data_IF_660060773163
#
_entry.id   IF_660060773163
#
_cell.length_a   1.000
_cell.length_b   1.000
_cell.length_c   1.000
_cell.angle_alpha   90.00
_cell.angle_beta   90.00
_cell.angle_gamma   90.00
#
_symmetry.space_group_name_H-M   'P 1'
#
loop_
_entity.id
_entity.type
_entity.pdbx_description
1 polymer ?
#
# COMPACT_ATOMS: atom_id res chain seq x y z
N UNK A 1 1.11 -40.08 9.22
CA UNK A 1 0.60 -39.01 9.43
C UNK A 1 -0.52 -38.40 8.84
N UNK A 2 -0.39 -38.98 7.21
CA UNK A 2 -1.45 -37.77 6.76
C UNK A 2 -2.78 -39.09 7.04
N UNK A 3 -2.39 -40.19 7.33
CA UNK A 3 -4.17 -41.19 7.43
C UNK A 3 -4.82 -40.73 8.80
N UNK A 4 -3.93 -40.44 10.27
CA UNK A 4 -4.52 -39.78 11.36
C UNK A 4 -4.92 -38.77 11.11
N UNK A 5 -4.30 -37.58 10.46
CA UNK A 5 -4.89 -36.38 10.16
C UNK A 5 -6.24 -36.38 9.11
N UNK A 6 -6.27 -36.98 7.80
CA UNK A 6 -7.70 -37.86 7.44
C UNK A 6 -8.87 -38.09 8.21
N UNK A 7 -8.01 -38.74 9.10
CA UNK A 7 -9.21 -39.19 9.70
C UNK A 7 -9.91 -38.23 10.73
N UNK A 8 -9.00 -37.30 11.64
CA UNK A 8 -9.47 -36.16 12.04
C UNK A 8 -10.63 -34.93 11.38
N UNK A 9 -10.22 -35.05 10.09
CA UNK A 9 -10.95 -34.26 8.98
C UNK A 9 -12.45 -34.73 9.00
N UNK A 10 -12.15 -36.28 8.74
CA UNK A 10 -13.74 -37.46 8.78
C UNK A 10 -14.29 -37.16 9.66
N UNK A 11 -13.83 -37.30 11.29
CA UNK A 11 -14.12 -37.56 12.13
C UNK A 11 -14.94 -35.89 12.61
N UNK A 12 -14.34 -34.57 11.99
CA UNK A 12 -15.40 -33.12 12.18
C UNK A 12 -15.98 -33.12 11.25
N UNK A 13 -16.80 -33.81 10.11
CA UNK A 13 -17.91 -34.19 9.41
C UNK A 13 -17.51 -33.61 7.62
N UNK A 14 -16.33 -33.99 7.63
CA UNK A 14 -15.86 -33.78 5.74
C UNK A 14 -15.63 -34.76 5.29
N UNK A 15 -16.39 -34.85 4.22
CA UNK A 15 -16.24 -36.05 3.59
C UNK A 15 -15.10 -37.22 2.97
N UNK A 16 -14.95 -38.36 2.46
CA UNK A 16 -13.52 -38.49 2.45
C UNK A 16 -13.08 -38.11 0.81
N UNK A 17 -14.21 -37.85 0.39
CA UNK A 17 -14.10 -37.04 -1.68
C UNK A 17 -13.68 -36.15 -1.76
N UNK A 18 -14.35 -34.77 -0.29
CA UNK A 18 -13.77 -33.51 -0.21
C UNK A 18 -12.33 -33.61 0.37
N UNK A 19 -12.05 -34.34 1.04
CA UNK A 19 -10.81 -34.17 1.39
C UNK A 19 -9.54 -34.42 0.20
N UNK A 20 -10.09 -35.78 -0.01
CA UNK A 20 -9.14 -35.85 -1.37
C UNK A 20 -9.08 -35.08 -2.76
N UNK A 21 -10.66 -34.59 -2.96
CA UNK A 21 -10.09 -33.59 -3.48
C UNK A 21 -9.55 -31.93 -3.07
N UNK A 22 -9.78 -31.43 -1.71
CA UNK A 22 -8.96 -30.44 -1.45
C UNK A 22 -7.10 -30.44 -1.54
N UNK A 23 -6.81 -32.11 -1.11
CA UNK A 23 -5.82 -32.22 -1.05
C UNK A 23 -4.66 -32.44 -2.54
N UNK A 24 -5.82 -32.87 -3.39
CA UNK A 24 -5.34 -32.43 -4.72
C UNK A 24 -5.08 -31.53 -5.63
N UNK A 25 -5.80 -30.17 -5.25
CA UNK A 25 -5.70 -28.90 -5.43
C UNK A 25 -4.31 -28.59 -4.42
N UNK A 26 -4.39 -28.62 -3.52
CA UNK A 26 -3.32 -27.87 -2.67
C UNK A 26 -2.23 -28.81 -3.49
N UNK A 27 -1.80 -30.19 -3.67
CA UNK A 27 -0.80 -30.69 -4.25
C UNK A 27 -0.41 -29.93 -5.53
N UNK A 28 -1.52 -29.45 -6.41
CA UNK A 28 -1.43 -28.68 -8.05
C UNK A 28 -1.29 -27.22 -7.32
N UNK A 29 -1.25 -26.62 -6.51
CA UNK A 29 -0.61 -25.01 -5.68
C UNK A 29 0.68 -25.52 -5.65
N UNK A 30 1.17 -26.32 -5.31
CA UNK A 30 2.44 -26.52 -3.87
C UNK A 30 3.71 -25.63 -4.81
N UNK A 31 3.75 -25.67 -6.30
CA UNK A 31 4.61 -24.51 -6.68
C UNK A 31 4.63 -23.02 -6.39
N UNK A 32 3.47 -22.66 -6.68
CA UNK A 32 2.87 -21.24 -6.28
C UNK A 32 2.80 -20.84 -4.70
N UNK A 33 2.51 -22.17 -3.44
CA UNK A 33 2.78 -21.78 -1.99
C UNK A 33 4.54 -21.43 -2.31
N UNK A 34 5.22 -22.40 -2.89
CA UNK A 34 7.01 -22.89 -2.43
C UNK A 34 7.63 -20.95 -2.44
N UNK A 35 6.74 -20.39 -3.58
CA UNK A 35 7.34 -18.89 -4.24
C UNK A 35 7.12 -18.05 -3.19
N UNK A 36 5.74 -18.07 -2.74
CA UNK A 36 4.78 -17.16 -1.94
C UNK A 36 6.31 -17.18 -0.93
N UNK A 37 6.47 -18.70 -0.08
CA UNK A 37 7.23 -18.84 1.15
C UNK A 37 8.79 -18.17 1.35
N UNK A 38 9.15 -18.21 -0.09
CA UNK A 38 10.69 -17.48 -0.24
C UNK A 38 10.19 -15.99 -0.76
N UNK A 39 9.37 -15.71 -1.01
CA UNK A 39 9.09 -13.75 -0.87
C UNK A 39 8.67 -13.82 1.09
N UNK A 40 7.98 -14.19 1.57
CA UNK A 40 7.67 -14.39 2.86
C UNK A 40 9.28 -14.11 3.22
N UNK A 41 9.82 -15.37 2.97
CA UNK A 41 11.48 -15.55 3.68
C UNK A 41 12.42 -14.65 3.93
N UNK A 42 12.16 -13.95 2.39
CA UNK A 42 13.09 -12.52 2.08
C UNK A 42 12.59 -11.60 2.59
N UNK A 43 11.33 -11.13 2.91
CA UNK A 43 10.76 -9.76 3.15
C UNK A 43 11.00 -10.28 5.19
N UNK A 44 11.20 -11.36 5.61
CA UNK A 44 11.23 -11.05 6.85
C UNK A 44 13.22 -11.51 7.35
N UNK A 45 13.77 -11.94 6.48
CA UNK A 45 14.67 -11.49 6.89
C UNK A 45 15.65 -10.00 6.74
N UNK A 46 14.83 -9.39 5.44
CA UNK A 46 15.02 -7.52 5.14
C UNK A 46 14.31 -7.02 7.00
N UNK A 47 13.21 -7.35 7.40
CA UNK A 47 12.65 -6.52 8.50
C UNK A 47 13.38 -6.84 9.73
N UNK A 48 14.30 -8.01 9.58
CA UNK A 48 14.97 -8.76 11.13
C UNK A 48 16.29 -7.41 10.55
N UNK A 49 16.84 -7.66 9.07
CA UNK A 49 17.98 -6.99 9.16
C UNK A 49 18.14 -5.64 9.63
N UNK A 50 17.07 -4.74 9.64
CA UNK A 50 16.57 -3.77 9.69
C UNK A 50 16.49 -3.21 11.47
N UNK A 51 15.95 -4.14 12.11
CA UNK A 51 15.67 -4.16 13.22
C UNK A 51 16.72 -4.61 14.06
N UNK A 52 18.22 -5.52 13.70
CA UNK A 52 19.34 -5.35 13.99
C UNK A 52 20.19 -4.60 14.01
N UNK A 53 19.86 -3.12 12.82
CA UNK A 53 20.90 -1.94 11.88
C UNK A 53 20.23 -1.32 12.99
N UNK A 54 18.75 -1.09 13.12
CA UNK A 54 18.60 0.37 14.26
C UNK A 54 18.61 -0.11 15.67
N UNK A 55 19.20 -1.30 16.36
CA UNK A 55 19.45 -1.63 17.83
C UNK A 55 18.37 -1.66 18.40
N UNK A 56 16.90 -2.60 17.61
CA UNK A 56 15.54 -2.83 18.48
C UNK A 56 16.10 -3.23 19.74
N UNK A 57 15.56 -3.17 21.07
CA UNK A 57 15.54 -3.77 21.98
C UNK A 57 14.15 -3.68 23.19
N UNK A 58 14.28 -3.94 23.78
CA UNK A 58 13.36 -3.67 25.31
C UNK A 58 12.87 -2.27 25.16
N UNK A 59 13.66 -1.66 25.50
CA UNK A 59 13.24 0.00 26.02
C UNK A 59 12.40 0.58 24.76
N UNK A 60 12.54 -0.11 23.37
CA UNK A 60 11.53 0.69 22.39
C UNK A 60 10.70 -0.03 22.97
N UNK A 61 10.15 -0.50 23.60
CA UNK A 61 8.44 -1.25 24.05
C UNK A 61 7.72 -0.31 25.14
N UNK A 62 8.90 0.78 25.66
CA UNK A 62 8.63 1.08 26.94
C UNK A 62 7.72 2.50 26.76
N UNK A 63 6.80 2.64 27.93
CA UNK A 63 5.60 4.11 27.22
C UNK A 63 6.91 4.78 27.35
N UNK A 64 6.03 6.40 26.84
CA UNK A 64 6.64 7.63 26.45
C UNK A 64 5.41 7.95 26.90
N UNK A 65 5.93 9.60 26.83
CA UNK A 65 5.07 10.68 27.45
C UNK A 65 4.35 11.07 26.71
N UNK A 66 3.85 10.78 25.55
CA UNK A 66 3.10 11.28 24.45
C UNK A 66 3.77 12.70 23.35
N UNK A 67 4.43 13.47 23.82
CA UNK A 67 4.91 14.97 23.46
C UNK A 67 5.56 14.66 21.64
N UNK A 68 5.86 12.98 21.65
CA UNK A 68 7.12 12.93 20.93
C UNK A 68 8.59 13.45 20.67
N UNK A 69 9.36 13.64 21.78
CA UNK A 69 9.83 14.45 21.84
C UNK A 69 11.08 13.08 22.33
N UNK A 70 12.06 12.73 21.70
CA UNK A 70 13.17 11.59 21.99
C UNK A 70 12.40 10.74 22.17
N UNK A 71 11.45 9.94 21.59
CA UNK A 71 10.34 8.57 21.59
C UNK A 71 11.23 7.68 21.00
N UNK A 72 12.43 7.14 22.05
CA UNK A 72 12.87 5.85 21.53
C UNK A 72 12.31 4.94 20.34
N UNK A 73 11.07 4.57 21.12
CA UNK A 73 10.50 3.49 20.40
C UNK A 73 10.04 4.20 18.98
N UNK A 74 9.56 5.32 18.74
CA UNK A 74 8.88 6.03 17.96
C UNK A 74 9.96 6.18 16.55
N UNK A 75 11.00 6.67 16.93
CA UNK A 75 12.27 7.10 16.38
C UNK A 75 12.39 5.94 15.67
N UNK A 76 12.97 4.68 16.53
CA UNK A 76 13.44 3.45 16.06
C UNK A 76 12.14 2.68 14.75
N UNK A 77 11.10 2.50 15.18
CA UNK A 77 10.17 2.13 14.16
C UNK A 77 10.29 2.77 12.95
N UNK A 78 10.24 3.90 13.18
CA UNK A 78 10.54 5.12 11.88
C UNK A 78 11.73 4.53 11.36
N UNK A 79 12.60 4.63 11.60
CA UNK A 79 13.88 4.40 11.07
C UNK A 79 13.82 2.61 10.54
N UNK A 80 13.46 2.01 10.73
CA UNK A 80 13.46 0.60 10.81
C UNK A 80 12.71 0.61 9.61
N UNK A 81 11.37 1.24 9.52
CA UNK A 81 10.13 1.02 8.23
C UNK A 81 11.60 2.12 7.07
N UNK A 82 11.93 3.05 7.41
CA UNK A 82 12.36 3.76 6.55
C UNK A 82 13.84 2.64 5.93
N UNK A 83 14.41 1.77 6.70
CA UNK A 83 15.46 0.89 5.67
C UNK A 83 14.56 0.16 5.26
N UNK A 84 13.51 -0.83 5.77
CA UNK A 84 13.12 -1.68 5.67
C UNK A 84 12.49 -1.31 3.44
N UNK A 85 11.97 -0.25 3.47
CA UNK A 85 11.33 0.68 2.47
C UNK A 85 12.41 1.47 1.45
N UNK A 86 13.00 1.60 1.79
CA UNK A 86 13.95 2.06 0.96
C UNK A 86 14.03 3.20 0.90
N UNK A 87 13.27 3.78 1.70
CA UNK A 87 13.02 5.44 1.77
C UNK A 87 13.88 6.34 2.44
N UNK A 88 14.29 7.61 2.39
CA UNK A 88 14.91 8.94 3.01
C UNK A 88 14.33 8.44 5.24
N UNK A 89 12.90 8.68 5.13
CA UNK A 89 12.02 9.33 6.23
C UNK A 89 10.91 8.21 5.92
N UNK A 90 10.43 7.61 7.59
CA UNK A 90 8.95 7.20 7.76
C UNK A 90 8.21 7.89 8.67
N UNK A 91 7.40 7.91 8.43
CA UNK A 91 5.87 8.20 9.34
C UNK A 91 5.52 7.31 9.53
N UNK A 92 5.38 6.76 11.13
CA UNK A 92 4.68 5.67 11.55
C UNK A 92 3.82 5.86 12.79
N UNK A 93 2.28 6.13 12.79
CA UNK A 93 1.77 6.66 13.98
C UNK A 93 0.63 5.97 13.85
N UNK A 94 0.13 5.60 15.31
CA UNK A 94 -1.52 4.87 15.44
C UNK A 94 -1.84 6.18 15.52
N UNK A 95 -1.56 7.61 15.64
CA UNK A 95 -2.58 8.62 15.13
C UNK A 95 -2.96 8.90 13.71
N UNK A 96 -2.26 8.28 13.08
CA UNK A 96 -2.78 7.91 11.89
C UNK A 96 -3.64 6.39 11.86
N UNK A 97 -4.80 6.73 12.17
CA UNK A 97 -5.55 5.81 12.97
C UNK A 97 -6.24 4.66 11.73
N UNK A 98 -6.14 5.10 10.20
CA UNK A 98 -6.41 4.21 9.40
C UNK A 98 -5.40 4.40 8.04
N UNK A 99 -5.58 3.21 7.05
CA UNK A 99 -4.77 3.91 5.51
C UNK A 99 -5.39 5.22 5.00
N UNK A 100 -6.99 5.72 5.27
CA UNK A 100 -7.79 6.84 4.77
C UNK A 100 -7.12 7.91 5.47
N UNK A 101 -7.05 7.90 6.85
CA UNK A 101 -6.35 9.17 7.30
C UNK A 101 -4.57 9.19 6.81
N UNK A 102 -3.94 8.27 6.88
CA UNK A 102 -2.58 8.19 6.28
C UNK A 102 -2.47 8.91 5.11
N UNK A 103 -3.30 8.23 3.88
CA UNK A 103 -3.40 8.83 3.02
C UNK A 103 -3.95 10.35 2.69
N UNK A 104 -4.78 10.65 3.39
CA UNK A 104 -5.68 12.16 3.62
C UNK A 104 -4.47 13.42 4.03
N UNK A 105 -3.45 12.27 4.97
CA UNK A 105 -2.31 13.07 5.51
C UNK A 105 -1.67 13.33 4.29
N UNK A 106 -1.18 12.62 3.93
CA UNK A 106 -0.24 12.26 2.30
C UNK A 106 -0.38 13.59 1.65
N UNK A 107 -1.77 13.38 1.14
CA UNK A 107 -2.55 14.24 -0.31
C UNK A 107 -2.02 15.94 0.70
N UNK A 108 -2.70 15.97 1.66
CA UNK A 108 -3.11 17.31 2.16
C UNK A 108 -1.15 18.06 2.93
N UNK A 109 -0.60 17.50 3.03
CA UNK A 109 0.95 17.89 3.19
C UNK A 109 1.57 18.15 1.88
N UNK A 110 1.25 17.40 0.67
CA UNK A 110 1.63 17.91 -0.33
C UNK A 110 0.66 19.05 -1.75
N UNK A 111 -0.57 18.82 -1.67
CA UNK A 111 -1.31 19.75 -2.51
C UNK A 111 -1.79 20.84 -1.66
N UNK A 112 -2.48 22.32 -2.40
CA UNK A 112 -2.51 23.47 -2.18
C UNK A 112 -3.68 23.89 -3.34
N UNK A 113 -4.12 24.95 -2.32
CA UNK A 113 -5.40 25.24 -3.39
C UNK A 113 -4.86 26.13 -4.80
N UNK A 114 -5.99 25.46 -6.17
CA UNK A 114 -4.65 25.19 -7.24
C UNK A 114 -4.57 24.26 -7.74
N UNK A 115 -3.75 23.28 -7.40
CA UNK A 115 -3.20 22.29 -7.46
C UNK A 115 -4.68 21.17 -8.01
N UNK A 116 -3.47 20.34 -8.56
CA UNK A 116 -4.51 19.37 -9.65
C UNK A 116 -3.76 17.90 -8.75
N UNK A 117 -4.81 17.00 -7.99
CA UNK A 117 -4.70 15.69 -8.38
C UNK A 117 -4.69 14.73 -9.48
N UNK A 118 -3.90 14.09 -9.93
CA UNK A 118 -4.68 12.48 -10.91
C UNK A 118 -4.16 11.41 -10.74
N UNK A 119 -5.11 10.37 -11.08
CA UNK A 119 -4.98 9.31 -10.83
C UNK A 119 -5.10 8.70 -12.18
N UNK A 120 -4.19 7.72 -12.48
CA UNK A 120 -3.73 7.21 -13.54
C UNK A 120 -4.17 5.93 -13.73
N UNK A 121 -4.45 5.09 -12.96
CA UNK A 121 -5.12 3.91 -13.10
C UNK A 121 -6.74 3.48 -12.78
N UNK A 122 -7.25 4.76 -12.84
CA UNK A 122 -9.21 4.69 -12.58
C UNK A 122 -8.87 5.34 -11.64
N UNK A 123 -10.68 5.47 -11.20
CA UNK A 123 -11.15 6.20 -9.87
C UNK A 123 -10.19 5.04 -8.69
N UNK A 124 -10.01 6.10 -7.97
CA UNK A 124 -9.50 5.48 -6.10
C UNK A 124 -10.26 4.23 -5.45
N UNK A 125 -9.85 4.37 -4.16
CA UNK A 125 -10.70 3.36 -3.72
C UNK A 125 -11.79 4.37 -2.64
N UNK A 126 -12.86 4.04 -2.65
CA UNK A 126 -14.05 4.19 -2.23
C UNK A 126 -14.32 5.42 -0.44
N UNK A 127 -13.35 5.24 -0.09
CA UNK A 127 -13.37 6.13 1.37
C UNK A 127 -12.19 7.36 0.68
N UNK A 128 -11.73 7.26 -0.21
CA UNK A 128 -10.85 8.16 -0.53
C UNK A 128 -12.06 9.09 -1.71
N UNK A 129 -12.90 8.87 -1.93
CA UNK A 129 -14.05 9.99 -2.84
C UNK A 129 -14.22 10.47 -2.35
N UNK A 130 -14.89 10.64 -0.88
CA UNK A 130 -15.41 11.39 0.29
C UNK A 130 -14.15 12.45 0.61
N UNK A 131 -13.05 12.16 0.46
CA UNK A 131 -11.80 12.83 1.01
C UNK A 131 -11.09 14.04 -0.56
N UNK A 132 -11.71 13.48 -1.30
CA UNK A 132 -11.20 14.19 -2.78
C UNK A 132 -12.09 15.24 -2.93
N UNK A 133 -13.68 14.95 -3.01
CA UNK A 133 -14.73 15.26 -3.01
C UNK A 133 -15.49 15.08 -4.53
N UNK A 134 -15.58 13.93 -4.84
CA UNK A 134 -16.29 13.36 -6.03
C UNK A 134 -17.22 12.30 -5.82
N UNK A 135 -17.39 11.99 -4.76
CA UNK A 135 -19.03 11.42 -4.11
C UNK A 135 -19.70 12.28 -3.49
N UNK A 136 -21.30 11.94 -3.99
CA UNK A 136 -22.14 12.83 -3.49
C UNK A 136 -22.33 14.20 -4.02
N UNK A 137 -22.51 15.46 -3.56
CA UNK A 137 -22.86 16.49 -3.94
C UNK A 137 -21.11 17.31 -4.58
N UNK A 138 -21.76 18.12 -5.32
CA UNK A 138 -20.69 18.91 -5.98
C UNK A 138 -19.32 19.59 -5.07
N UNK A 139 -20.09 19.86 -4.31
CA UNK A 139 -18.39 19.99 -3.25
C UNK A 139 -18.58 20.03 -1.78
N UNK A 140 -18.55 18.46 -1.64
CA UNK A 140 -18.82 18.11 -0.15
C UNK A 140 -18.12 18.72 1.10
N UNK A 141 -18.54 19.33 1.85
CA UNK A 141 -17.82 19.92 2.93
C UNK A 141 -15.95 19.23 3.71
N UNK A 142 -14.98 19.75 3.66
CA UNK A 142 -13.69 18.96 4.19
C UNK A 142 -13.19 18.65 3.01
N UNK A 143 -13.76 18.63 1.92
CA UNK A 143 -12.80 17.44 0.58
C UNK A 143 -11.82 18.68 0.50
N UNK A 144 -11.15 17.60 -0.19
CA UNK A 144 -9.86 18.37 -1.13
C UNK A 144 -10.14 19.56 -2.14
N UNK A 145 -11.58 18.91 -2.96
CA UNK A 145 -12.60 20.17 -3.98
C UNK A 145 -12.97 21.17 -3.47
N UNK A 146 -13.24 21.29 -2.28
CA UNK A 146 -13.94 22.39 -1.27
C UNK A 146 -12.70 23.28 -0.80
N UNK A 147 -11.23 22.68 -0.85
CA UNK A 147 -10.29 23.52 -0.89
C UNK A 147 -9.56 23.79 -1.62
N UNK A 148 -10.33 23.74 -3.22
CA UNK A 148 -9.50 24.72 -4.02
C UNK A 148 -8.73 23.31 -4.91
N UNK A 149 -8.28 22.33 -4.68
CA UNK A 149 -7.67 21.12 -5.55
C UNK A 149 -8.86 20.42 -6.37
N UNK A 150 -8.39 20.84 -7.47
CA UNK A 150 -9.00 19.90 -8.29
C UNK A 150 -8.51 18.38 -8.83
N UNK A 151 -9.50 17.43 -9.64
CA UNK A 151 -8.85 15.86 -9.26
C UNK A 151 -9.23 15.64 -11.02
N UNK A 152 -8.50 15.07 -11.36
CA UNK A 152 -8.38 14.14 -12.55
C UNK A 152 -8.25 12.62 -12.94
N UNK A 153 -8.67 11.80 -13.43
CA UNK A 153 -8.71 10.55 -13.90
C UNK A 153 -8.60 10.25 -15.18
N UNK A 154 -7.49 9.05 -15.25
CA UNK A 154 -7.43 8.38 -16.40
C UNK A 154 -7.44 6.78 -15.91
N UNK A 155 -8.75 6.30 -16.62
CA UNK A 155 -8.73 4.84 -16.44
C UNK A 155 -7.77 4.11 -17.16
N UNK A 156 -7.63 2.55 -16.49
CA UNK A 156 -7.17 1.72 -17.87
C UNK A 156 -7.63 1.54 -18.79
N UNK A 157 -6.80 1.19 -20.07
CA UNK A 157 -7.47 0.32 -21.13
C UNK A 157 -7.98 -1.02 -21.03
N UNK A 158 -9.40 -1.05 -21.68
CA UNK A 158 -10.00 -2.43 -21.25
C UNK A 158 -9.22 -3.62 -21.18
N UNK A 159 -7.74 -4.16 -21.78
CA UNK A 159 -6.91 -5.24 -21.08
C UNK A 159 -6.38 -5.08 -19.96
N UNK A 160 -6.50 -3.90 -19.38
CA UNK A 160 -6.01 -3.46 -18.12
C UNK A 160 -4.35 -2.54 -18.20
N UNK A 161 -4.32 -2.45 -19.42
CA UNK A 161 -2.44 -1.52 -19.85
C UNK A 161 -3.02 -0.07 -19.42
N UNK A 162 -2.51 0.85 -19.27
CA UNK A 162 -2.01 1.88 -19.01
C UNK A 162 -2.79 2.91 -20.13
N UNK A 163 -3.09 3.84 -20.56
CA UNK A 163 -3.38 4.44 -21.49
C UNK A 163 -2.29 5.62 -21.57
N UNK A 164 -1.07 5.82 -22.00
CA UNK A 164 0.17 6.59 -21.41
C UNK A 164 -0.18 7.50 -22.61
N UNK A 165 -1.20 7.20 -23.48
CA UNK A 165 -1.20 8.54 -24.24
C UNK A 165 -2.60 9.68 -23.87
N UNK A 166 -3.39 8.99 -22.86
CA UNK A 166 -4.08 9.98 -22.25
C UNK A 166 -3.92 10.60 -20.84
N UNK A 167 -2.77 9.70 -20.01
CA UNK A 167 -2.38 9.87 -18.98
C UNK A 167 -1.38 11.27 -19.65
N UNK A 168 0.01 11.38 -20.47
CA UNK A 168 0.35 12.35 -21.05
C UNK A 168 -0.38 13.78 -21.39
N UNK A 169 -1.49 13.60 -22.19
CA UNK A 169 -2.80 14.87 -22.17
C UNK A 169 -3.00 15.06 -20.93
N UNK A 170 -3.63 14.07 -19.84
CA UNK A 170 -3.82 14.32 -18.52
C UNK A 170 -2.78 15.73 -17.96
N UNK A 171 -1.41 15.22 -17.91
CA UNK A 171 -0.47 15.68 -17.00
C UNK A 171 -0.36 17.23 -17.65
N UNK A 172 -0.61 18.28 -16.32
CA UNK A 172 -0.49 19.70 -16.84
C UNK A 172 0.21 20.55 -15.84
N UNK A 173 0.09 21.73 -15.72
CA UNK A 173 1.24 23.01 -15.04
C UNK A 173 0.81 22.76 -13.66
N UNK A 174 -0.78 22.57 -13.31
CA UNK A 174 -1.35 21.90 -12.08
C UNK A 174 -1.49 20.74 -11.59
N UNK A 175 -0.98 19.95 -12.05
CA UNK A 175 -0.62 18.63 -11.83
C UNK A 175 0.49 18.39 -11.24
N UNK A 176 0.06 18.60 -9.45
CA UNK A 176 1.38 18.46 -8.38
C UNK A 176 1.36 17.10 -7.76
N UNK A 177 -0.01 16.31 -7.75
CA UNK A 177 0.48 15.00 -7.33
C UNK A 177 -0.23 13.88 -8.43
N UNK A 178 0.46 12.73 -8.49
CA UNK A 178 0.45 11.40 -8.91
C UNK A 178 -0.20 10.59 -7.43
N UNK A 179 -1.51 9.70 -7.70
CA UNK A 179 -1.66 9.05 -6.68
C UNK A 179 -2.17 7.44 -7.70
N UNK A 180 -1.23 6.58 -7.23
CA UNK A 180 -1.28 5.11 -7.73
C UNK A 180 -1.85 4.48 -6.88
N UNK A 181 -3.11 3.89 -7.01
CA UNK A 181 -3.03 2.88 -5.94
C UNK A 181 -3.17 1.18 -6.70
N UNK A 182 -2.54 0.69 -5.85
CA UNK A 182 -1.49 -0.45 -6.33
C UNK A 182 -2.27 -1.58 -6.56
N UNK A 183 -3.57 -1.79 -5.25
CA UNK A 183 -4.69 -2.57 -5.08
C UNK A 183 -5.88 -2.61 -6.05
N UNK A 184 -6.33 -3.74 -6.29
CA UNK A 184 -7.77 -3.25 -7.37
C UNK A 184 -8.62 -2.89 -6.64
N UNK A 185 -8.71 -3.02 -4.86
CA UNK A 185 -9.99 -2.63 -4.47
C UNK A 185 -11.03 -4.23 -4.66
N UNK A 186 -12.26 -3.17 -4.51
CA UNK A 186 -13.08 -3.62 -5.47
C UNK A 186 -13.62 -4.00 -6.62
N UNK A 187 -12.76 -3.67 -7.17
CA UNK A 187 -12.93 -3.21 -9.06
C UNK A 187 -12.18 -4.44 -9.49
N UNK A 188 -12.48 -5.06 -11.17
CA UNK A 188 -12.12 -5.97 -11.93
C UNK A 188 -10.47 -5.75 -12.52
N UNK A 189 -10.62 -4.61 -12.46
CA UNK A 189 -8.85 -4.43 -12.75
C UNK A 189 -8.00 -5.22 -12.21
N UNK A 190 -6.81 -5.30 -13.14
CA UNK A 190 -5.64 -6.33 -12.43
C UNK A 190 -4.86 -5.43 -11.10
N UNK A 191 -4.36 -6.27 -10.32
CA UNK A 191 -3.41 -5.43 -9.34
C UNK A 191 -1.89 -5.22 -9.64
N UNK A 192 -1.77 -4.00 -9.72
CA UNK A 192 -0.24 -3.52 -9.86
C UNK A 192 1.02 -4.43 -9.04
N UNK A 193 1.92 -4.89 -10.31
CA UNK A 193 3.16 -5.15 -9.57
C UNK A 193 4.00 -3.75 -9.15
N UNK A 194 5.12 -4.11 -8.78
CA UNK A 194 6.15 -2.80 -8.70
C UNK A 194 6.84 -2.72 -9.81
N UNK A 195 7.03 -3.93 -10.66
CA UNK A 195 7.61 -3.35 -11.88
C UNK A 195 6.64 -2.65 -12.57
N UNK A 196 5.45 -2.73 -12.55
CA UNK A 196 4.12 -2.17 -13.13
C UNK A 196 4.56 -0.49 -12.95
N UNK A 197 4.06 -0.40 -11.55
CA UNK A 197 4.09 0.95 -10.71
C UNK A 197 5.38 2.04 -11.17
N UNK A 198 6.45 1.16 -11.42
CA UNK A 198 7.71 1.38 -11.97
C UNK A 198 8.16 2.28 -12.83
N UNK A 199 7.26 1.60 -14.28
CA UNK A 199 6.87 1.55 -15.36
C UNK A 199 6.26 3.16 -15.85
N UNK A 200 4.84 3.05 -14.66
CA UNK A 200 4.12 4.34 -15.28
C UNK A 200 4.94 6.14 -14.43
N UNK A 201 5.45 5.26 -12.96
CA UNK A 201 6.19 6.39 -12.50
C UNK A 201 7.90 6.87 -13.42
N UNK A 202 8.46 6.13 -14.23
CA UNK A 202 9.30 6.36 -15.00
C UNK A 202 8.70 7.28 -15.98
N UNK A 203 7.60 6.66 -17.02
CA UNK A 203 6.50 7.53 -18.06
C UNK A 203 6.24 9.05 -17.40
N UNK A 204 5.49 8.99 -16.41
CA UNK A 204 5.37 10.13 -15.67
C UNK A 204 6.32 11.22 -15.78
N UNK A 205 7.23 10.85 -14.98
CA UNK A 205 8.57 11.72 -14.68
C UNK A 205 9.12 12.09 -15.77
N UNK A 206 9.07 11.29 -16.71
CA UNK A 206 9.30 11.79 -18.25
C UNK A 206 8.94 12.77 -18.53
N UNK A 207 7.57 13.12 -18.42
CA UNK A 207 6.40 13.98 -18.76
C UNK A 207 6.95 15.83 -17.59
N UNK A 208 6.87 15.31 -16.09
CA UNK A 208 6.95 16.32 -15.54
C UNK A 208 8.13 16.03 -14.46
N UNK A 209 9.19 15.92 -14.66
CA UNK A 209 10.01 15.23 -13.12
C UNK A 209 9.97 15.91 -12.10
N UNK A 210 9.10 16.96 -11.69
CA UNK A 210 8.87 17.44 -10.52
C UNK A 210 7.70 16.64 -10.01
N UNK A 211 6.72 16.03 -10.05
CA UNK A 211 5.64 15.83 -9.95
C UNK A 211 5.78 14.61 -8.73
N UNK A 212 4.91 14.75 -8.03
CA UNK A 212 4.92 13.95 -6.50
C UNK A 212 4.10 12.65 -6.94
N UNK A 213 4.74 11.30 -7.10
CA UNK A 213 4.38 9.68 -7.48
C UNK A 213 4.21 9.24 -5.81
N UNK A 214 2.93 9.26 -5.52
CA UNK A 214 2.07 8.46 -4.18
C UNK A 214 1.65 7.47 -4.52
N UNK A 215 2.46 6.35 -3.69
CA UNK A 215 1.17 4.78 -4.31
C UNK A 215 0.88 4.90 -2.78
N UNK A 216 -0.43 4.34 -3.11
CA UNK A 216 -1.70 3.59 -2.11
C UNK A 216 -0.72 1.98 -2.32
N UNK A 217 -0.19 1.99 -1.10
CA UNK A 217 0.64 0.12 -1.17
C UNK A 217 -0.71 -0.51 -0.23
N UNK A 218 -1.91 0.07 0.46
CA UNK A 218 -2.53 -0.81 1.07
C UNK A 218 -2.64 -2.44 0.47
N UNK A 219 -2.69 -3.23 1.00
CA UNK A 219 -2.30 -4.64 0.45
C UNK A 219 -1.16 -4.98 -0.27
N UNK A 220 -0.16 -4.30 -0.62
CA UNK A 220 0.87 -4.29 -1.69
C UNK A 220 1.84 -4.73 -0.71
N UNK A 221 1.95 -4.39 0.37
CA UNK A 221 3.57 -4.27 1.23
C UNK A 221 3.72 -5.82 1.33
N UNK A 222 5.03 -6.18 1.13
CA UNK A 222 5.55 -7.53 1.47
C UNK A 222 5.25 -8.60 0.62
N UNK A 223 4.39 -8.24 -0.11
CA UNK A 223 3.79 -9.54 -1.51
C UNK A 223 4.66 -9.24 -2.82
N UNK A 224 5.61 -8.63 -2.49
CA UNK A 224 7.05 -8.50 -3.92
C UNK A 224 7.68 -8.55 -2.89
N UNK A 225 9.70 -9.09 -3.50
CA UNK A 225 10.61 -8.33 -2.55
C UNK A 225 11.22 -7.01 -2.62
N UNK A 226 10.76 -6.11 -3.53
CA UNK A 226 10.71 -4.88 -3.51
C UNK A 226 9.68 -4.33 -3.29
N UNK A 227 9.43 -3.03 -2.99
CA UNK A 227 8.52 -1.79 -3.02
C UNK A 227 8.28 -0.51 -3.47
N UNK A 228 7.10 0.00 -3.92
CA UNK A 228 6.83 1.05 -5.01
C UNK A 228 8.24 2.15 -4.55
N UNK A 229 8.36 2.34 -3.31
CA UNK A 229 10.23 3.31 -3.45
C UNK A 229 11.27 3.15 -4.29
N UNK A 230 11.57 1.66 -4.39
CA UNK A 230 12.28 0.82 -4.80
C UNK A 230 12.42 1.32 -6.42
N UNK A 231 11.65 1.36 -6.75
CA UNK A 231 11.27 2.13 -8.65
C UNK A 231 10.68 3.40 -8.50
N UNK A 232 11.09 4.15 -7.70
CA UNK A 232 10.72 5.45 -7.77
C UNK A 232 9.43 6.25 -7.36
N UNK A 233 8.63 5.53 -6.56
CA UNK A 233 7.85 6.52 -5.76
C UNK A 233 8.23 7.52 -4.68
N UNK A 234 8.14 8.85 -5.23
CA UNK A 234 8.27 9.54 -3.99
C UNK A 234 7.71 9.24 -2.40
N UNK A 235 6.54 8.78 -2.36
CA UNK A 235 5.79 8.69 -1.28
C UNK A 235 5.03 7.25 -1.55
N UNK A 236 5.42 6.44 -0.64
CA UNK A 236 4.20 5.36 -0.30
C UNK A 236 3.88 5.04 0.87
N UNK A 237 2.21 5.51 0.65
CA UNK A 237 1.71 5.21 1.86
C UNK A 237 0.84 4.08 2.00
N UNK A 238 0.79 3.77 3.30
CA UNK A 238 0.43 2.01 4.02
C UNK A 238 -0.98 2.01 4.92
N UNK A 239 -1.17 1.05 5.34
CA UNK A 239 -2.08 0.75 6.58
C UNK A 239 -1.62 -0.43 7.24
N UNK A 240 -1.30 0.00 8.99
CA UNK A 240 -1.18 -0.90 10.24
C UNK A 240 -2.18 -1.90 10.01
N UNK A 241 -3.26 -1.96 10.01
CA UNK A 241 -4.27 -2.42 9.91
C UNK A 241 -4.06 -3.95 9.43
N UNK A 242 -3.65 -3.62 8.20
CA UNK A 242 -3.27 -4.51 7.38
C UNK A 242 -1.90 -5.37 7.11
N UNK A 243 -1.25 -6.03 5.75
CA UNK A 243 0.14 -6.46 5.87
C UNK A 243 1.27 -5.82 6.86
N UNK A 244 1.75 -4.93 6.89
CA UNK A 244 3.02 -4.42 8.18
C UNK A 244 2.46 -4.94 9.49
N UNK A 245 0.95 -4.73 10.16
CA UNK A 245 0.58 -5.04 11.40
C UNK A 245 0.21 -6.59 11.32
N UNK A 246 0.31 -7.74 10.53
CA UNK A 246 0.10 -8.75 10.28
C UNK A 246 -0.63 -9.25 11.41
N UNK A 247 -2.20 -8.70 11.24
CA UNK A 247 -3.55 -8.95 12.34
C UNK A 247 -3.62 -8.83 13.47
N UNK A 248 -2.09 -7.82 13.96
CA UNK A 248 -2.08 -7.62 15.50
C UNK A 248 -2.24 -6.15 15.68
N UNK A 249 -1.91 -5.17 14.84
CA UNK A 249 -2.50 -3.83 14.89
C UNK A 249 -3.53 -3.54 14.65
N UNK A 250 -4.58 -3.23 15.70
CA UNK A 250 -5.77 -2.73 15.71
C UNK A 250 -5.98 -1.30 15.27
N UNK A 251 -4.71 -0.55 14.90
CA UNK A 251 -4.70 0.75 14.19
C UNK A 251 -3.55 0.83 13.78
N UNK A 252 -3.57 2.46 12.84
CA UNK A 252 -2.13 2.75 12.48
C UNK A 252 -2.51 3.28 10.89
N UNK A 253 -1.10 3.98 10.84
CA UNK A 253 -0.88 3.86 9.36
C UNK A 253 0.24 4.53 9.22
N UNK A 254 1.33 4.17 8.02
CA UNK A 254 2.33 4.87 7.67
C UNK A 254 2.55 5.45 5.75
#
# INVERSE_FOLDING_TARGET
MSDLLKEQYMAAGISEDVYDFCESIADSLKERFEKIDDVAQINQIKVLRAMQKQRVSAGCFESSTGYGYDDLGRETLEAVYADVFHAESALVRPQLTCGTHALTTALSAVLRPGDELLTPVGKPYDTLEGVIGIKGDDNPPGSLKEFGISYRQVDLLEDGSFDFDAIKKAINEKTKLVTIQRSKGYATRPTLSVERIGELIKFIKSIKPEVICMVDNCYGEFVETIEPTDVGADMCVGSLIKNPGGGLAPIGGN
#
